data_IF_761852051710
#
_entry.id   IF_761852051710
#
_cell.length_a   1.000
_cell.length_b   1.000
_cell.length_c   1.000
_cell.angle_alpha   90.00
_cell.angle_beta   90.00
_cell.angle_gamma   90.00
#
_symmetry.space_group_name_H-M   'P 1'
#
loop_
_entity.id
_entity.type
_entity.pdbx_description
1 polymer ?
#
# COMPACT_ATOMS: atom_id res chain seq x y z
N UNK A 1 -15.50 -34.26 -7.49
CA UNK A 1 -16.31 -32.94 -6.70
C UNK A 1 -14.85 -32.33 -6.73
N UNK A 2 -14.58 -31.11 -7.34
CA UNK A 2 -13.01 -30.77 -8.08
C UNK A 2 -12.94 -29.88 -6.57
N UNK A 3 -11.50 -29.74 -5.86
CA UNK A 3 -11.19 -28.57 -4.89
C UNK A 3 -11.01 -27.39 -6.10
N UNK A 4 -12.14 -26.77 -6.22
CA UNK A 4 -11.41 -25.21 -6.70
C UNK A 4 -10.73 -24.87 -5.50
N UNK A 5 -9.57 -24.37 -5.12
CA UNK A 5 -8.90 -23.63 -4.01
C UNK A 5 -9.12 -22.32 -4.88
N UNK A 6 -9.62 -21.28 -4.05
CA UNK A 6 -9.67 -20.04 -4.08
C UNK A 6 -7.84 -19.67 -4.14
N UNK A 7 -7.52 -19.32 -5.64
CA UNK A 7 -6.88 -18.92 -5.50
C UNK A 7 -6.69 -17.30 -5.51
N UNK A 8 -5.67 -17.03 -4.70
CA UNK A 8 -6.02 -15.21 -4.51
C UNK A 8 -5.65 -14.98 -5.84
N UNK A 9 -6.99 -13.61 -6.34
CA UNK A 9 -6.94 -12.62 -7.28
C UNK A 9 -5.21 -12.63 -7.01
N UNK A 10 -4.64 -12.52 -8.40
CA UNK A 10 -3.39 -11.55 -8.65
C UNK A 10 -4.11 -9.72 -8.01
N UNK A 11 -3.06 -9.30 -7.72
CA UNK A 11 -3.61 -7.81 -7.27
C UNK A 11 -4.02 -6.80 -8.07
N UNK A 12 -3.61 -7.40 -9.75
CA UNK A 12 -4.26 -6.25 -10.96
C UNK A 12 -4.99 -6.70 -11.15
N UNK A 13 -5.75 -8.37 -11.17
CA UNK A 13 -6.85 -8.78 -11.41
C UNK A 13 -7.93 -8.23 -10.24
N UNK A 14 -7.44 -7.97 -9.31
CA UNK A 14 -8.78 -7.85 -8.00
C UNK A 14 -8.52 -6.00 -8.29
N UNK A 15 -7.30 -5.54 -8.21
CA UNK A 15 -7.86 -3.72 -9.25
C UNK A 15 -8.82 -3.31 -10.42
N UNK A 16 -8.47 -4.44 -11.31
CA UNK A 16 -9.47 -3.97 -12.59
C UNK A 16 -10.69 -4.55 -12.10
N UNK A 17 -11.29 -5.67 -11.38
CA UNK A 17 -12.54 -5.84 -11.03
C UNK A 17 -12.88 -4.76 -9.88
N UNK A 18 -12.58 -4.37 -9.44
CA UNK A 18 -13.06 -2.87 -8.81
C UNK A 18 -12.77 -2.01 -9.22
N UNK A 19 -11.78 -1.78 -10.15
CA UNK A 19 -12.09 -0.58 -11.26
C UNK A 19 -13.44 -0.58 -11.87
N UNK A 20 -13.55 -1.99 -12.23
CA UNK A 20 -14.98 -1.86 -13.26
C UNK A 20 -15.94 -2.00 -12.58
N UNK A 21 -15.90 -2.69 -11.25
CA UNK A 21 -17.77 -1.96 -10.63
C UNK A 21 -17.52 -0.80 -10.56
N UNK A 22 -16.49 -0.37 -9.93
CA UNK A 22 -16.70 1.34 -9.56
C UNK A 22 -16.77 2.13 -11.03
N UNK A 23 -16.33 1.65 -12.40
CA UNK A 23 -16.67 2.77 -13.37
C UNK A 23 -18.30 2.48 -13.68
N UNK A 24 -18.14 0.81 -13.67
CA UNK A 24 -20.04 0.88 -14.08
C UNK A 24 -21.15 1.42 -13.28
N UNK A 25 -20.73 2.20 -11.96
CA UNK A 25 -21.46 2.33 -11.03
C UNK A 25 -21.77 3.96 -10.70
N UNK A 26 -20.38 4.76 -11.53
CA UNK A 26 -20.53 5.81 -11.26
C UNK A 26 -21.72 6.86 -12.09
N UNK A 27 -21.89 7.78 -11.05
CA UNK A 27 -22.75 9.20 -11.61
C UNK A 27 -21.99 10.18 -12.73
N UNK A 28 -20.62 10.58 -12.63
CA UNK A 28 -19.84 11.14 -13.22
C UNK A 28 -18.72 10.38 -13.93
N UNK A 29 -18.31 10.83 -15.13
CA UNK A 29 -17.72 10.48 -15.87
C UNK A 29 -16.31 11.19 -16.54
N UNK A 30 -15.40 11.07 -17.12
CA UNK A 30 -13.98 11.68 -17.77
C UNK A 30 -13.19 12.02 -16.85
N UNK A 31 -13.39 13.43 -16.87
CA UNK A 31 -12.40 14.49 -15.85
C UNK A 31 -13.23 14.42 -14.25
N UNK A 32 -14.17 14.76 -14.42
CA UNK A 32 -14.74 14.96 -13.15
C UNK A 32 -14.48 13.29 -12.20
N UNK A 33 -15.13 12.39 -12.54
CA UNK A 33 -14.56 11.07 -12.38
C UNK A 33 -13.62 11.00 -11.87
N UNK A 34 -12.28 11.26 -12.43
CA UNK A 34 -11.13 10.77 -11.81
C UNK A 34 -10.83 11.83 -10.53
N UNK A 35 -11.59 13.35 -10.97
CA UNK A 35 -11.15 13.97 -9.74
C UNK A 35 -11.47 13.64 -8.50
N UNK A 36 -13.12 12.91 -8.42
CA UNK A 36 -13.30 12.54 -7.18
C UNK A 36 -13.05 11.38 -6.70
N UNK A 37 -11.99 10.06 -7.30
CA UNK A 37 -11.10 9.04 -7.07
C UNK A 37 -10.03 9.88 -6.31
N UNK A 38 -9.38 10.93 -6.78
CA UNK A 38 -8.49 11.47 -5.90
C UNK A 38 -8.96 11.92 -4.80
N UNK A 39 -10.13 12.78 -4.38
CA UNK A 39 -10.45 13.49 -3.80
C UNK A 39 -10.93 12.06 -2.58
N UNK A 40 -11.01 11.20 -2.90
CA UNK A 40 -11.47 9.83 -2.21
C UNK A 40 -10.29 9.48 -1.28
N UNK A 41 -9.14 9.68 -1.73
CA UNK A 41 -7.53 9.69 -0.83
C UNK A 41 -7.68 10.62 0.13
N UNK A 42 -8.09 11.44 -0.05
CA UNK A 42 -8.43 12.23 1.51
C UNK A 42 -9.03 11.55 2.41
N UNK A 43 -10.63 11.02 2.43
CA UNK A 43 -11.18 10.42 3.24
C UNK A 43 -10.60 9.16 3.68
N UNK A 44 -9.91 8.13 3.14
CA UNK A 44 -9.41 7.51 3.20
C UNK A 44 -7.88 7.43 4.17
N UNK A 45 -6.98 8.60 4.03
CA UNK A 45 -5.97 8.96 4.77
C UNK A 45 -6.83 9.16 6.11
N UNK A 46 -7.85 10.13 6.04
CA UNK A 46 -8.94 10.10 7.98
C UNK A 46 -8.90 9.57 8.11
N UNK A 47 -9.75 8.38 7.80
CA UNK A 47 -10.03 6.82 8.17
C UNK A 47 -8.71 6.14 9.00
N UNK A 48 -7.71 6.44 8.15
CA UNK A 48 -6.32 6.23 8.90
C UNK A 48 -5.57 6.68 10.14
N UNK A 49 -6.38 8.03 10.19
CA UNK A 49 -5.84 8.61 11.33
C UNK A 49 -7.26 8.54 12.50
N UNK A 50 -8.26 8.50 12.43
CA UNK A 50 -8.86 7.71 13.07
C UNK A 50 -8.76 6.23 13.86
N UNK A 51 -8.34 5.56 12.98
CA UNK A 51 -7.70 4.42 13.26
C UNK A 51 -6.72 4.16 14.10
N UNK A 52 -5.98 4.92 13.85
CA UNK A 52 -4.32 5.28 14.72
C UNK A 52 -5.05 5.91 16.61
N UNK A 53 -5.64 7.04 15.93
CA UNK A 53 -5.88 7.62 17.20
C UNK A 53 -6.84 6.89 18.37
N UNK A 54 -7.69 6.23 17.68
CA UNK A 54 -8.56 5.13 18.20
C UNK A 54 -8.10 3.90 19.02
N UNK A 55 -6.18 3.45 17.92
CA UNK A 55 -5.53 2.21 19.01
C UNK A 55 -4.75 3.06 20.20
N UNK A 56 -4.27 4.10 19.83
CA UNK A 56 -3.56 4.94 20.52
C UNK A 56 -4.29 5.47 21.79
N UNK A 57 -5.67 5.46 21.96
CA UNK A 57 -6.21 6.36 23.58
C UNK A 57 -6.19 7.48 23.21
N UNK A 58 -5.87 8.50 22.16
CA UNK A 58 -5.76 9.54 22.57
C UNK A 58 -6.76 10.38 22.75
N UNK A 59 -8.09 10.02 22.26
CA UNK A 59 -9.05 10.39 22.67
C UNK A 59 -9.90 10.21 23.98
N UNK A 60 -9.47 11.11 25.04
CA UNK A 60 -9.53 10.69 26.78
C UNK A 60 -11.06 10.45 27.06
N UNK A 61 -12.23 10.96 25.97
CA UNK A 61 -13.66 10.42 26.05
C UNK A 61 -14.19 8.85 25.68
N UNK A 62 -13.35 8.31 24.79
CA UNK A 62 -13.63 7.14 24.30
C UNK A 62 -12.24 6.01 24.65
N UNK A 63 -11.57 6.45 24.87
CA UNK A 63 -10.19 5.43 25.60
C UNK A 63 -9.89 4.25 24.45
N UNK A 64 -9.32 3.15 24.21
CA UNK A 64 -8.85 2.57 22.95
C UNK A 64 -9.89 1.78 22.38
N UNK A 65 -10.41 2.05 20.98
CA UNK A 65 -11.46 1.90 20.40
C UNK A 65 -11.19 1.12 19.15
N UNK A 66 -10.04 1.34 18.91
CA UNK A 66 -9.49 0.24 17.48
C UNK A 66 -8.27 -0.19 17.83
N UNK A 67 -8.13 -1.07 17.13
CA UNK A 67 -6.92 -1.99 16.90
C UNK A 67 -5.92 -1.73 15.85
N UNK A 68 -4.60 -2.83 16.23
CA UNK A 68 -3.70 -1.95 14.70
C UNK A 68 -4.09 -3.01 13.61
N UNK A 69 -4.98 -4.09 13.92
CA UNK A 69 -5.59 -4.74 12.50
C UNK A 69 -6.35 -3.82 11.49
N UNK A 70 -7.02 -2.75 12.82
CA UNK A 70 -8.52 -1.82 11.91
C UNK A 70 -7.13 -1.02 11.56
N UNK A 71 -5.75 -0.56 11.50
CA UNK A 71 -4.84 -0.13 10.72
C UNK A 71 -4.44 0.06 9.97
N UNK A 72 -4.34 -1.26 10.00
CA UNK A 72 -4.09 -2.03 9.21
C UNK A 72 -4.73 -1.93 7.46
N UNK A 73 -6.06 -2.22 7.72
CA UNK A 73 -7.42 -2.15 6.71
C UNK A 73 -7.11 -1.07 6.05
N UNK A 74 -7.27 -0.15 7.04
CA UNK A 74 -7.34 1.41 6.79
C UNK A 74 -6.02 1.82 5.59
N UNK A 75 -5.23 1.46 5.62
CA UNK A 75 -4.36 1.51 5.50
C UNK A 75 -4.05 0.96 3.83
N UNK A 76 -5.05 -0.60 3.38
CA UNK A 76 -4.90 -1.32 2.76
C UNK A 76 -5.79 -0.32 1.58
N UNK A 77 -6.97 -0.03 2.26
CA UNK A 77 -8.21 0.61 1.48
C UNK A 77 -7.54 2.50 1.01
N UNK A 78 -6.70 2.84 1.53
CA UNK A 78 -5.39 3.77 0.94
C UNK A 78 -4.81 3.32 -0.32
N UNK A 79 -4.70 2.18 -0.25
CA UNK A 79 -3.60 1.63 -1.18
C UNK A 79 -4.35 1.07 -2.55
N UNK A 80 -5.29 0.65 -2.27
CA UNK A 80 -6.77 0.05 -3.25
C UNK A 80 -7.03 1.23 -3.88
N UNK A 81 -7.99 2.01 -3.04
CA UNK A 81 -8.25 3.71 -3.61
C UNK A 81 -7.57 4.22 -4.96
N UNK A 82 -6.30 4.11 -4.38
CA UNK A 82 -4.39 4.89 -5.20
C UNK A 82 -4.18 3.96 -5.97
N UNK A 83 -4.34 2.38 -6.31
CA UNK A 83 -4.38 1.44 -7.22
C UNK A 83 -5.63 2.02 -8.21
N UNK A 84 -6.67 2.17 -8.04
CA UNK A 84 -7.85 2.27 -8.67
C UNK A 84 -7.89 3.92 -9.55
N UNK A 85 -7.70 5.06 -8.52
CA UNK A 85 -7.25 6.40 -9.26
C UNK A 85 -6.45 6.10 -10.46
N UNK A 86 -5.24 5.69 -10.04
CA UNK A 86 -3.93 5.14 -10.76
C UNK A 86 -4.56 4.78 -12.34
N UNK A 87 -5.45 3.74 -12.00
CA UNK A 87 -5.95 2.50 -13.34
C UNK A 87 -7.65 3.68 -13.66
N UNK A 88 -7.60 4.45 -13.47
CA UNK A 88 -8.43 5.42 -14.05
C UNK A 88 -8.13 6.82 -14.12
N UNK A 89 -6.73 7.36 -14.06
CA UNK A 89 -6.30 7.91 -15.14
C UNK A 89 -5.23 7.23 -16.21
N UNK A 90 -4.92 5.98 -15.99
CA UNK A 90 -4.29 5.53 -17.27
C UNK A 90 -4.31 3.92 -17.45
N UNK A 91 -5.16 3.13 -18.86
CA UNK A 91 -4.97 1.91 -18.50
C UNK A 91 -4.03 0.67 -18.38
N UNK A 92 -2.84 1.85 -18.49
CA UNK A 92 -1.52 0.71 -18.31
C UNK A 92 -0.95 0.97 -16.66
N UNK A 93 -2.07 1.15 -15.50
CA UNK A 93 -1.40 1.31 -14.53
C UNK A 93 -0.76 0.58 -13.61
N UNK A 94 -0.77 -1.09 -14.20
CA UNK A 94 0.50 -1.75 -13.71
C UNK A 94 1.77 -1.79 -14.49
N UNK A 95 1.92 -1.54 -15.05
CA UNK A 95 3.52 -1.31 -15.84
C UNK A 95 3.47 -0.14 -15.25
N UNK A 96 2.97 1.54 -15.11
CA UNK A 96 3.52 2.59 -14.56
C UNK A 96 3.66 2.57 -12.95
N UNK A 97 3.13 1.91 -12.27
CA UNK A 97 3.01 1.48 -10.86
C UNK A 97 4.54 0.77 -10.62
N UNK A 98 4.61 -0.30 -11.85
CA UNK A 98 6.20 -1.16 -11.54
C UNK A 98 7.48 -1.00 -11.67
N UNK A 99 6.89 0.22 -12.48
CA UNK A 99 8.35 1.06 -13.01
C UNK A 99 8.86 1.90 -12.44
N UNK A 100 7.79 3.30 -11.34
CA UNK A 100 7.77 3.48 -10.69
C UNK A 100 7.97 3.16 -9.39
N UNK A 101 7.65 1.97 -8.43
CA UNK A 101 8.27 0.94 -7.45
C UNK A 101 9.44 0.96 -8.16
N UNK A 102 10.34 0.13 -8.68
CA UNK A 102 11.62 -0.37 -9.38
C UNK A 102 12.37 0.79 -9.36
N UNK A 103 11.84 2.10 -9.43
CA UNK A 103 12.98 3.61 -9.64
C UNK A 103 13.33 3.60 -8.21
N UNK A 104 12.04 3.61 -7.83
CA UNK A 104 11.99 4.00 -6.18
C UNK A 104 13.13 2.95 -5.43
N UNK A 105 12.91 1.82 -5.59
CA UNK A 105 13.74 0.97 -5.02
C UNK A 105 15.65 1.44 -5.28
N UNK A 106 15.36 1.04 -6.94
CA UNK A 106 17.10 1.65 -7.45
C UNK A 106 17.73 2.31 -6.44
N UNK A 107 16.55 3.73 -6.31
CA UNK A 107 17.15 5.01 -5.83
C UNK A 107 17.35 4.61 -3.95
N UNK A 108 16.29 4.10 -3.82
CA UNK A 108 16.58 4.03 -2.13
C UNK A 108 17.35 3.14 -1.19
N UNK A 109 17.72 1.97 -2.46
CA UNK A 109 18.50 0.51 -1.89
C UNK A 109 20.03 0.42 -2.87
N UNK A 110 20.05 1.54 -3.50
CA UNK A 110 21.49 1.42 -4.58
C UNK A 110 21.69 0.16 -5.35
N UNK A 111 22.90 0.15 -6.39
CA UNK A 111 22.78 -0.91 -7.50
C UNK A 111 23.42 -1.84 -7.23
N UNK A 112 23.01 -2.10 -5.66
CA UNK A 112 23.30 -3.75 -4.84
C UNK A 112 23.22 -3.61 -3.39
N UNK A 113 22.14 -4.50 -3.54
CA UNK A 113 21.61 -5.18 -1.98
C UNK A 113 22.62 -6.65 -2.16
N UNK A 114 23.99 -6.79 -2.56
CA UNK A 114 24.81 -7.99 -2.56
C UNK A 114 26.20 -7.03 -2.04
N UNK A 115 25.93 -7.43 -0.70
CA UNK A 115 27.69 -7.33 0.07
C UNK A 115 28.32 -8.14 -0.47
N UNK A 116 29.57 -7.92 -1.19
CA UNK A 116 30.28 -9.10 -1.73
C UNK A 116 31.33 -9.52 -0.29
N UNK A 117 31.66 -10.48 -0.18
CA UNK A 117 32.86 -11.27 1.23
C UNK A 117 33.74 -10.67 1.24
N UNK A 118 34.30 -9.76 0.37
CA UNK A 118 35.56 -9.08 0.85
C UNK A 118 35.26 -7.79 1.48
N UNK A 119 33.89 -7.17 1.70
CA UNK A 119 34.06 -6.02 2.16
C UNK A 119 33.95 -5.81 4.16
N UNK A 120 33.79 -7.38 4.18
CA UNK A 120 33.40 -7.74 5.59
C UNK A 120 34.71 -6.96 6.61
N UNK A 121 34.51 -6.69 7.63
CA UNK A 121 35.58 -6.23 8.44
C UNK A 121 36.17 -7.01 8.90
N UNK A 122 37.35 -7.21 9.16
CA UNK A 122 38.06 -8.37 10.07
C UNK A 122 37.73 -8.37 11.49
N UNK A 123 37.94 -9.94 12.00
CA UNK A 123 37.18 -9.82 13.65
C UNK A 123 38.03 -9.31 14.01
N UNK A 124 37.72 -8.55 15.21
CA UNK A 124 38.87 -7.66 15.99
C UNK A 124 38.72 -8.85 17.36
N UNK A 125 40.00 -8.85 17.43
CA UNK A 125 40.79 -9.75 18.62
C UNK A 125 40.09 -9.70 19.86
N UNK A 126 39.69 -9.71 20.47
CA UNK A 126 38.78 -9.64 22.11
C UNK A 126 40.06 -9.98 23.05
N UNK A 127 40.51 -8.98 23.16
CA UNK A 127 41.58 -8.32 24.20
C UNK A 127 40.79 -9.12 25.90
N UNK A 128 41.41 -9.96 26.08
CA UNK A 128 40.92 -10.55 27.61
C UNK A 128 40.96 -9.20 28.85
N UNK A 129 39.78 -9.13 29.25
CA UNK A 129 39.61 -8.00 30.58
C UNK A 129 40.07 -8.35 31.96
N UNK A 130 40.60 -8.34 32.37
CA UNK A 130 41.18 -8.92 34.05
C UNK A 130 39.77 -8.36 34.98
#
# INVERSE_FOLDING_TARGET
>A
MSDQKDQPADLWTGVEDLWTWVDTNRPLDGQEGLLLRILKLSEEVGEVSEAVIGVTGQNPRKGVTHTWDDVQAELCDVVITALIALRTLTPDAQEVFTRHLARVRERSLGPSAVVHPQDLPAPRQVGEIH
#
